data_IF_627683394718
#
_entry.id   IF_627683394718
#
_cell.length_a   1.000
_cell.length_b   1.000
_cell.length_c   1.000
_cell.angle_alpha   90.00
_cell.angle_beta   90.00
_cell.angle_gamma   90.00
#
_symmetry.space_group_name_H-M   'P 1'
#
loop_
_entity.id
_entity.type
_entity.pdbx_description
1 polymer ?
#
# COMPACT_ATOMS: atom_id res chain seq x y z
N UNK A 1 -15.86 5.60 11.99
CA UNK A 1 -14.87 4.57 11.72
C UNK A 1 -14.49 4.34 10.73
N UNK A 2 -13.23 4.22 9.74
CA UNK A 2 -13.36 3.62 8.40
C UNK A 2 -13.72 2.21 8.12
N UNK A 3 -14.35 2.26 7.00
CA UNK A 3 -14.55 0.85 6.81
C UNK A 3 -13.68 -0.15 6.27
N UNK A 4 -13.34 -1.27 6.51
CA UNK A 4 -12.39 -2.28 5.61
C UNK A 4 -11.67 -1.70 4.28
N UNK A 5 -13.11 -1.76 3.25
CA UNK A 5 -12.29 -0.71 2.00
C UNK A 5 -11.72 0.25 2.36
N UNK A 6 -12.28 1.08 2.69
CA UNK A 6 -11.22 2.58 3.47
C UNK A 6 -9.90 1.92 3.80
N UNK A 7 -9.61 1.08 4.30
CA UNK A 7 -8.44 0.62 5.03
C UNK A 7 -7.59 -0.04 4.25
N UNK A 8 -7.84 -0.60 3.11
CA UNK A 8 -7.46 -1.57 2.24
C UNK A 8 -7.36 -0.59 1.54
N UNK A 9 -7.62 0.82 0.75
CA UNK A 9 -7.49 1.57 -0.36
C UNK A 9 -6.30 2.47 0.81
N UNK A 10 -6.52 3.04 1.86
CA UNK A 10 -5.46 3.81 2.52
C UNK A 10 -4.03 2.93 2.63
N UNK A 11 -4.24 1.54 2.70
CA UNK A 11 -2.63 1.36 2.56
C UNK A 11 -2.37 1.08 1.46
N UNK A 12 -2.67 0.31 0.00
CA UNK A 12 -2.39 0.65 -0.99
C UNK A 12 -1.76 1.98 -1.43
N UNK A 13 -2.79 2.75 -1.70
CA UNK A 13 -2.33 4.12 -1.98
C UNK A 13 -1.02 4.47 -1.01
N UNK A 14 -1.05 4.44 0.20
CA UNK A 14 0.61 4.37 1.29
C UNK A 14 1.61 3.81 0.36
N UNK A 15 1.34 2.71 -0.18
CA UNK A 15 2.14 1.46 -1.00
C UNK A 15 3.06 2.42 -1.61
N UNK A 16 1.76 2.76 -2.95
CA UNK A 16 2.21 3.46 -3.92
C UNK A 16 2.65 4.96 -3.93
N UNK A 17 2.50 5.75 -2.62
CA UNK A 17 2.99 6.67 -2.62
C UNK A 17 4.38 6.26 -2.45
N UNK A 18 5.04 5.37 -1.29
CA UNK A 18 5.95 5.02 -1.09
C UNK A 18 7.04 4.99 -2.12
N UNK A 19 6.53 3.95 -3.15
CA UNK A 19 7.47 3.66 -4.11
C UNK A 19 8.00 4.82 -5.07
N UNK A 20 6.58 5.62 -5.15
CA UNK A 20 6.98 7.19 -6.14
C UNK A 20 7.87 8.05 -5.44
N UNK A 21 7.89 7.86 -4.20
CA UNK A 21 8.95 8.78 -3.15
C UNK A 21 10.29 7.51 -3.11
N UNK A 22 10.31 6.35 -3.22
CA UNK A 22 12.29 5.94 -3.35
C UNK A 22 12.37 5.65 -5.00
N UNK A 23 12.02 5.89 -5.88
CA UNK A 23 12.21 6.34 -7.19
C UNK A 23 12.31 7.36 -7.68
N UNK A 24 11.54 8.25 -6.71
CA UNK A 24 12.21 9.60 -7.14
C UNK A 24 12.27 10.13 -7.99
N UNK A 25 11.67 9.55 -9.46
CA UNK A 25 11.44 10.48 -10.43
C UNK A 25 10.57 11.07 -11.09
N UNK A 26 9.37 10.98 -10.42
CA UNK A 26 8.61 11.86 -10.28
C UNK A 26 8.66 13.72 -9.61
N UNK A 27 9.74 13.51 -8.72
CA UNK A 27 10.22 14.62 -8.54
C UNK A 27 11.30 14.52 -7.33
N UNK A 28 11.92 16.21 -7.62
CA UNK A 28 13.06 16.07 -6.63
C UNK A 28 13.22 15.91 -5.11
N UNK A 29 13.03 14.12 -5.24
CA UNK A 29 13.14 13.95 -3.68
C UNK A 29 14.46 13.88 -3.17
N UNK A 30 14.83 14.32 -1.74
CA UNK A 30 16.21 14.66 -1.39
C UNK A 30 16.29 13.09 -1.10
N UNK A 31 17.65 12.88 -1.15
CA UNK A 31 18.46 11.05 -1.01
C UNK A 31 17.99 10.28 0.01
N UNK A 32 18.08 11.02 1.03
CA UNK A 32 17.83 10.87 2.72
C UNK A 32 15.94 10.33 2.54
N UNK A 33 15.40 11.13 1.95
CA UNK A 33 13.60 10.81 1.92
C UNK A 33 13.58 9.34 1.03
N UNK A 34 14.17 9.24 -0.22
CA UNK A 34 14.25 7.88 -1.07
C UNK A 34 14.76 6.72 -0.32
N UNK A 35 15.81 7.01 0.36
CA UNK A 35 16.54 6.36 1.69
C UNK A 35 15.51 5.50 2.52
N UNK A 36 14.82 6.46 3.01
CA UNK A 36 13.57 6.20 3.75
C UNK A 36 12.23 5.34 3.57
N UNK A 37 11.82 5.85 2.63
CA UNK A 37 10.40 5.28 1.80
C UNK A 37 11.02 4.01 1.43
N UNK A 38 12.14 3.52 1.06
CA UNK A 38 12.84 2.40 0.39
C UNK A 38 13.01 1.19 1.88
N UNK A 39 13.14 1.94 2.76
CA UNK A 39 13.15 1.51 4.01
C UNK A 39 11.86 0.68 4.50
N UNK A 40 10.94 1.78 4.44
CA UNK A 40 9.49 1.79 4.84
C UNK A 40 8.63 0.74 4.07
N UNK A 41 9.14 0.56 2.95
CA UNK A 41 8.44 0.07 1.50
C UNK A 41 8.72 -1.95 2.18
N UNK A 42 9.80 -1.99 2.82
CA UNK A 42 9.75 -3.44 2.87
C UNK A 42 9.10 -3.71 3.86
N UNK A 43 9.26 -2.98 4.99
CA UNK A 43 7.49 -3.58 5.84
C UNK A 43 6.27 -3.11 5.92
N UNK A 44 5.58 -2.28 4.86
CA UNK A 44 4.58 -2.02 4.22
C UNK A 44 3.94 -3.54 3.38
N UNK A 45 2.48 -3.46 3.86
CA UNK A 45 2.19 -5.18 2.84
C UNK A 45 2.44 -4.88 1.52
N UNK A 46 1.88 -5.68 0.91
CA UNK A 46 2.23 -5.58 -0.65
C UNK A 46 0.61 -5.87 -1.24
N UNK A 47 0.03 -5.80 -2.40
CA UNK A 47 -1.53 -5.88 -2.64
C UNK A 47 -1.53 -6.96 -2.23
N UNK A 48 -0.90 -8.30 -3.04
CA UNK A 48 -1.07 -9.80 -2.56
C UNK A 48 -1.42 -9.83 -1.03
N UNK A 49 -0.42 -9.76 -0.70
CA UNK A 49 -1.01 -9.55 1.10
C UNK A 49 -2.15 -9.07 1.57
N UNK A 50 -2.71 -7.78 1.03
CA UNK A 50 -3.80 -7.55 1.06
C UNK A 50 -5.09 -8.40 0.60
N UNK A 51 -4.63 -8.25 -0.11
CA UNK A 51 -5.65 -9.74 -0.84
C UNK A 51 -6.10 -10.86 -0.01
N UNK A 52 -4.55 -11.58 0.46
CA UNK A 52 -5.32 -12.90 1.23
C UNK A 52 -5.77 -12.29 2.41
N UNK A 53 -5.27 -11.53 3.48
CA UNK A 53 -5.85 -10.95 4.36
C UNK A 53 -7.52 -10.48 4.48
N UNK A 54 -7.85 -9.58 3.35
CA UNK A 54 -9.21 -9.88 2.96
C UNK A 54 -9.81 -10.82 3.10
N UNK A 55 -9.29 -12.08 2.60
CA UNK A 55 -10.21 -13.26 2.89
C UNK A 55 -10.16 -13.58 3.99
N UNK A 56 -9.24 -13.47 4.57
CA UNK A 56 -9.33 -14.21 5.91
C UNK A 56 -9.61 -13.80 7.26
N UNK A 57 -9.34 -12.05 7.06
CA UNK A 57 -10.31 -11.17 8.02
C UNK A 57 -11.23 -10.23 7.20
N UNK A 58 -12.00 -10.52 6.31
CA UNK A 58 -12.98 -9.34 5.83
C UNK A 58 -13.61 -8.22 6.73
N UNK A 59 -13.82 -8.42 8.33
CA UNK A 59 -14.22 -7.20 8.89
C UNK A 59 -13.06 -6.18 9.13
N UNK A 60 -12.01 -6.34 9.30
CA UNK A 60 -10.93 -5.58 9.51
C UNK A 60 -10.51 -4.82 7.50
N UNK A 61 -10.11 -6.25 7.01
CA UNK A 61 -9.20 -5.52 5.59
C UNK A 61 -10.31 -5.62 4.51
N UNK A 62 -10.85 -4.88 3.42
CA UNK A 62 -11.86 -5.17 2.20
C UNK A 62 -11.27 -5.46 1.25
N UNK A 63 -11.35 -6.18 0.21
CA UNK A 63 -11.13 -6.63 -0.98
C UNK A 63 -10.94 -5.69 -1.69
N UNK A 64 -9.85 -5.35 -2.29
CA UNK A 64 -9.20 -4.40 -3.06
C UNK A 64 -9.68 -4.53 -4.23
N UNK A 65 -10.19 -3.03 -4.86
CA UNK A 65 -10.88 -2.77 -5.72
C UNK A 65 -10.16 -3.48 -7.02
N UNK A 66 -10.82 -3.66 -8.50
CA UNK A 66 -10.12 -4.98 -9.04
C UNK A 66 -9.22 -6.43 -9.17
N UNK A 67 -9.45 -6.68 -8.06
CA UNK A 67 -9.14 -8.32 -7.73
C UNK A 67 -10.22 -9.52 -7.86
N UNK A 68 -11.71 -8.58 -8.26
CA UNK A 68 -12.98 -9.50 -8.14
C UNK A 68 -13.04 -10.24 -9.59
N UNK A 69 -11.71 -9.53 -10.51
CA UNK A 69 -11.93 -10.04 -12.00
C UNK A 69 -10.48 -11.65 -11.87
N UNK A 70 -10.30 -12.24 -11.09
CA UNK A 70 -9.19 -13.47 -11.09
C UNK A 70 -9.93 -14.50 -10.55
#
# INVERSE_FOLDING_TARGET
>A
MTTPEQRTASVLATRDFLKTLADGTTYQVPGAVRALARGLLLGFPTPTDVVLWSLDSPEIWGLPEGSADV
#
